data_IF_490969081186
#
_entry.id   IF_490969081186
#
_cell.length_a   1.000
_cell.length_b   1.000
_cell.length_c   1.000
_cell.angle_alpha   90.00
_cell.angle_beta   90.00
_cell.angle_gamma   90.00
#
_symmetry.space_group_name_H-M   'P 1'
#
loop_
_entity.id
_entity.type
_entity.pdbx_description
1 polymer ?
#
# COMPACT_ATOMS: atom_id res chain seq x y z
N UNK A 1 -13.83 -27.40 -5.02
CA UNK A 1 -13.18 -28.40 -4.94
C UNK A 1 -12.17 -27.63 -3.87
N UNK A 2 -11.99 -28.07 -2.43
CA UNK A 2 -11.05 -27.34 -1.69
C UNK A 2 -9.99 -27.97 -1.16
N UNK A 3 -8.56 -27.52 -1.00
CA UNK A 3 -7.44 -28.30 -0.77
C UNK A 3 -7.07 -27.83 0.32
N UNK A 4 -6.45 -28.57 1.51
CA UNK A 4 -5.93 -28.19 2.64
C UNK A 4 -4.24 -27.73 2.67
N UNK A 5 -4.00 -26.95 3.36
CA UNK A 5 -2.72 -26.81 3.13
C UNK A 5 -1.85 -28.60 3.99
N UNK A 6 -0.60 -28.71 3.11
CA UNK A 6 -0.20 -29.88 3.11
C UNK A 6 -0.63 -31.16 2.26
N UNK A 7 -2.10 -30.84 1.55
CA UNK A 7 -2.11 -31.91 0.27
C UNK A 7 -1.79 -31.56 -0.96
N UNK A 8 -0.50 -30.98 -0.90
CA UNK A 8 0.20 -30.76 -2.42
C UNK A 8 0.10 -29.37 -2.64
N UNK A 9 -0.53 -28.48 -1.63
CA UNK A 9 -0.65 -27.05 -1.75
C UNK A 9 -0.29 -26.21 -0.38
N UNK A 10 0.12 -25.05 -0.41
CA UNK A 10 1.14 -24.65 0.80
C UNK A 10 0.31 -23.41 1.69
N UNK A 11 -0.76 -23.07 0.84
CA UNK A 11 -2.22 -22.29 0.98
C UNK A 11 -3.36 -23.12 0.94
N UNK A 12 -4.50 -22.51 1.93
CA UNK A 12 -6.33 -23.51 1.65
C UNK A 12 -6.81 -22.59 0.29
N UNK A 13 -6.72 -23.67 -0.94
CA UNK A 13 -7.14 -23.51 -2.50
C UNK A 13 -8.67 -23.97 -2.41
N UNK A 14 -9.72 -22.86 -3.26
CA UNK A 14 -11.03 -23.29 -3.66
C UNK A 14 -11.01 -22.85 -4.78
N UNK A 15 -10.96 -24.36 -5.94
CA UNK A 15 -11.42 -24.14 -7.14
C UNK A 15 -9.93 -23.73 -7.92
N UNK A 16 -8.87 -24.33 -7.11
CA UNK A 16 -7.38 -24.10 -7.17
C UNK A 16 -7.08 -22.56 -7.39
N UNK A 17 -7.51 -21.95 -6.44
CA UNK A 17 -7.22 -20.32 -6.17
C UNK A 17 -7.14 -20.53 -5.11
N UNK A 18 -6.00 -19.39 -4.46
CA UNK A 18 -6.56 -19.11 -2.69
C UNK A 18 -7.53 -18.72 -2.68
N UNK A 19 -7.97 -19.68 -1.63
CA UNK A 19 -9.14 -18.99 -0.66
C UNK A 19 -9.08 -17.22 0.12
N UNK A 20 -7.95 -17.07 0.39
CA UNK A 20 -7.87 -15.60 0.97
C UNK A 20 -6.91 -15.00 -0.73
N UNK A 21 -7.65 -14.07 -1.19
CA UNK A 21 -7.31 -13.65 -2.60
C UNK A 21 -6.33 -12.44 -1.80
N UNK A 22 -4.87 -12.75 -1.57
CA UNK A 22 -4.48 -11.44 -1.50
C UNK A 22 -3.55 -10.33 -2.13
N UNK A 23 -3.65 -9.65 -2.50
CA UNK A 23 -3.28 -8.41 -3.47
C UNK A 23 -2.23 -7.94 -3.00
N UNK A 24 -0.78 -7.92 -3.59
CA UNK A 24 0.19 -7.43 -3.21
C UNK A 24 0.80 -5.46 -3.84
N UNK A 25 1.10 -4.95 -3.39
CA UNK A 25 1.50 -3.29 -4.04
C UNK A 25 2.67 -3.27 -5.22
N UNK A 26 2.11 -3.91 -6.09
CA UNK A 26 3.06 -3.91 -7.36
C UNK A 26 3.14 -2.26 -7.68
N UNK A 27 4.44 -2.30 -7.98
CA UNK A 27 4.85 -1.06 -9.59
C UNK A 27 4.08 -0.67 -10.15
N UNK A 28 3.44 0.17 -10.02
CA UNK A 28 2.57 1.09 -10.65
C UNK A 28 0.92 0.79 -10.62
N UNK A 29 0.78 0.06 -9.83
CA UNK A 29 -0.33 -0.20 -9.04
C UNK A 29 -1.15 1.10 -8.37
N UNK A 30 -2.26 1.08 -8.25
CA UNK A 30 -3.28 2.44 -7.18
C UNK A 30 -3.34 1.70 -6.24
N UNK A 31 -3.85 2.45 -5.32
CA UNK A 31 -4.12 2.22 -4.00
C UNK A 31 -4.64 3.55 -3.11
N UNK A 32 -4.89 2.81 -1.70
CA UNK A 32 -5.50 3.63 -1.00
C UNK A 32 -4.74 3.83 0.06
N UNK A 33 -4.29 4.28 0.41
CA UNK A 33 -3.31 5.03 1.67
C UNK A 33 -4.25 5.96 2.63
N UNK A 34 -3.70 5.39 4.14
CA UNK A 34 -4.17 6.46 5.18
C UNK A 34 -3.21 7.03 6.08
N UNK A 35 -2.70 8.05 6.11
CA UNK A 35 -1.87 9.60 6.75
C UNK A 35 -1.59 8.62 7.97
N UNK A 36 -0.55 8.05 8.54
CA UNK A 36 0.21 8.26 9.57
C UNK A 36 0.69 8.91 10.47
N UNK A 37 1.24 9.76 9.63
CA UNK A 37 2.52 10.46 10.31
C UNK A 37 3.01 11.63 8.97
N UNK A 38 2.60 13.07 9.11
CA UNK A 38 3.27 14.11 8.47
C UNK A 38 4.60 14.59 9.11
N UNK A 39 5.87 14.65 8.00
CA UNK A 39 6.88 15.55 8.49
C UNK A 39 7.52 16.84 7.28
N UNK A 40 8.00 17.54 7.89
CA UNK A 40 7.98 17.95 6.63
C UNK A 40 9.13 18.05 5.36
N UNK A 41 10.28 17.05 5.47
CA UNK A 41 10.27 16.24 4.57
C UNK A 41 9.58 14.45 4.02
N UNK A 42 9.01 14.29 4.72
CA UNK A 42 7.68 13.11 4.04
C UNK A 42 6.37 12.68 4.82
N UNK A 43 5.89 11.94 3.94
CA UNK A 43 4.89 11.40 4.97
C UNK A 43 4.99 10.05 4.73
N UNK A 44 4.21 9.68 6.01
CA UNK A 44 3.99 8.16 6.21
C UNK A 44 2.52 7.79 6.19
N UNK A 45 2.88 6.75 5.18
CA UNK A 45 1.58 6.10 4.89
C UNK A 45 1.08 4.90 5.55
N UNK A 46 -0.21 4.28 5.35
CA UNK A 46 -0.50 2.94 5.36
C UNK A 46 -1.19 2.45 4.64
N UNK A 47 -0.49 1.46 3.23
CA UNK A 47 -1.28 1.29 1.98
C UNK A 47 -2.48 0.05 2.77
N UNK A 48 -3.45 0.28 2.42
CA UNK A 48 -5.00 -0.50 3.01
C UNK A 48 -5.37 -1.37 1.74
N UNK A 49 -5.25 -0.56 0.39
CA UNK A 49 -6.31 -1.41 -0.67
C UNK A 49 -5.07 -1.07 -1.82
N UNK A 50 -5.38 -1.72 -2.70
CA UNK A 50 -4.72 -1.70 -4.12
C UNK A 50 -5.29 -2.33 -5.02
N UNK A 51 -5.84 -1.73 -6.04
CA UNK A 51 -6.29 -2.23 -7.45
C UNK A 51 -8.13 -2.51 -7.18
N UNK A 52 -8.46 -1.65 -5.85
CA UNK A 52 -9.78 -1.67 -5.06
C UNK A 52 -10.24 -3.15 -4.54
N UNK A 53 -9.24 -3.62 -4.29
CA UNK A 53 -8.83 -4.80 -3.47
C UNK A 53 -8.27 -4.28 -1.54
N UNK A 54 -8.82 -4.82 -0.93
CA UNK A 54 -8.32 -4.56 0.54
C UNK A 54 -7.00 -5.40 0.90
N UNK A 55 -5.76 -5.12 0.75
CA UNK A 55 -4.49 -6.26 1.10
C UNK A 55 -4.56 -7.07 2.47
N UNK A 56 -4.47 -7.73 2.19
CA UNK A 56 -4.27 -8.91 3.65
C UNK A 56 -3.58 -8.17 5.12
N UNK A 57 -2.58 -7.81 4.70
CA UNK A 57 -1.69 -6.70 5.48
C UNK A 57 -1.88 -5.48 5.39
N UNK A 58 -1.68 -4.27 5.96
CA UNK A 58 -1.20 -3.20 5.75
C UNK A 58 0.27 -2.93 5.46
N UNK A 59 0.20 -2.33 4.48
CA UNK A 59 1.62 -1.87 3.88
C UNK A 59 2.57 -0.50 4.44
N UNK A 60 3.60 -0.03 4.92
CA UNK A 60 4.32 0.93 4.92
C UNK A 60 4.29 1.90 3.87
N UNK A 61 3.99 3.01 3.39
CA UNK A 61 4.15 3.69 2.43
C UNK A 61 5.14 4.63 2.72
N UNK A 62 5.81 5.60 2.03
CA UNK A 62 6.58 6.83 2.42
C UNK A 62 6.13 7.36 0.65
N UNK A 63 5.75 8.79 0.66
CA UNK A 63 5.96 9.62 0.13
C UNK A 63 7.09 10.89 0.01
N UNK A 64 7.69 11.17 -0.94
CA UNK A 64 8.80 11.75 -0.65
C UNK A 64 8.62 13.58 -1.01
N UNK A 65 9.24 14.48 -0.92
CA UNK A 65 8.82 15.82 -1.67
C UNK A 65 9.89 16.05 -2.94
N UNK A 66 9.95 15.13 -3.32
CA UNK A 66 10.90 15.49 -4.34
C UNK A 66 9.68 14.54 -5.58
N UNK A 67 8.71 14.04 -5.09
CA UNK A 67 7.87 14.31 -5.98
C UNK A 67 6.26 15.33 -5.82
N UNK A 68 6.70 16.26 -5.42
CA UNK A 68 5.65 18.01 -4.87
C UNK A 68 6.82 19.15 -5.33
N UNK A 69 5.95 20.10 -5.52
CA UNK A 69 6.61 21.49 -6.10
C UNK A 69 7.51 22.00 -4.25
N UNK A 70 8.44 22.11 -4.58
CA UNK A 70 9.58 22.63 -3.24
C UNK A 70 8.76 23.78 -2.59
N UNK A 71 7.84 24.37 -3.15
CA UNK A 71 7.10 25.79 -2.24
C UNK A 71 5.59 25.02 -1.74
N UNK A 72 5.60 23.60 -1.78
CA UNK A 72 3.89 23.23 -0.93
C UNK A 72 4.81 22.39 0.27
N UNK A 73 4.39 22.96 1.13
CA UNK A 73 4.22 21.94 3.01
C UNK A 73 3.23 21.00 2.74
N UNK A 74 4.08 19.62 2.57
CA UNK A 74 2.58 18.71 2.94
C UNK A 74 1.82 18.77 4.10
N UNK A 75 2.31 19.26 5.31
CA UNK A 75 1.70 19.79 6.21
C UNK A 75 0.33 20.60 6.29
N UNK A 76 0.29 21.36 5.68
CA UNK A 76 -0.13 22.20 4.96
C UNK A 76 -1.74 21.39 4.60
N UNK A 77 -1.66 20.72 3.44
CA UNK A 77 -2.16 19.71 2.76
C UNK A 77 -2.84 18.52 3.06
N UNK A 78 -2.38 17.77 4.17
CA UNK A 78 -2.17 16.26 4.69
C UNK A 78 -2.29 16.41 6.41
N UNK A 79 -3.39 16.09 6.84
CA UNK A 79 -3.10 15.58 8.15
C UNK A 79 -3.48 14.06 8.85
N UNK A 80 -2.93 13.99 9.51
CA UNK A 80 -3.41 12.73 10.51
C UNK A 80 -4.69 11.75 10.03
N UNK A 81 -4.72 11.08 9.86
CA UNK A 81 -5.81 10.18 9.46
C UNK A 81 -6.49 10.16 8.02
N UNK A 82 -6.19 11.12 7.01
CA UNK A 82 -6.69 11.71 5.93
C UNK A 82 -6.36 10.32 4.73
N UNK A 83 -7.27 9.98 4.09
CA UNK A 83 -7.19 9.17 3.55
C UNK A 83 -6.48 9.33 1.97
N UNK A 84 -5.61 9.23 0.90
CA UNK A 84 -5.27 9.64 -0.05
C UNK A 84 -4.96 8.38 -0.75
N UNK A 85 -5.35 8.44 -2.22
CA UNK A 85 -4.97 7.77 -3.38
C UNK A 85 -3.28 7.67 -3.34
N UNK A 86 -3.12 6.69 -4.10
CA UNK A 86 -1.61 7.00 -4.19
C UNK A 86 -1.18 5.52 -5.40
N UNK A 87 -0.25 5.51 -6.17
CA UNK A 87 0.72 4.74 -7.05
C UNK A 87 1.53 4.09 -6.64
N UNK A 88 2.25 3.33 -6.56
CA UNK A 88 3.09 2.53 -5.78
C UNK A 88 4.38 2.87 -7.15
N UNK A 89 5.69 3.24 -6.36
CA UNK A 89 6.45 3.56 -7.43
C UNK A 89 7.58 2.54 -7.35
N UNK A 90 8.20 2.25 -6.28
CA UNK A 90 9.37 1.22 -6.04
C UNK A 90 9.00 0.81 -4.52
N UNK A 91 10.28 -0.46 -4.27
CA UNK A 91 10.58 -0.82 -2.65
C UNK A 91 11.58 -0.26 -2.40
N UNK A 92 11.07 0.24 -1.17
CA UNK A 92 12.71 0.38 -0.76
C UNK A 92 12.72 -0.07 1.10
N UNK A 93 14.03 -0.14 1.62
CA UNK A 93 14.66 -0.60 3.08
C UNK A 93 13.58 -0.51 4.17
N UNK A 94 12.95 0.97 3.88
CA UNK A 94 12.32 1.00 5.04
C UNK A 94 10.48 1.43 4.68
N UNK A 95 10.07 0.66 3.08
CA UNK A 95 8.76 0.80 3.35
C UNK A 95 8.45 0.73 1.21
N UNK A 96 7.39 0.85 1.05
CA UNK A 96 7.09 1.08 -0.33
C UNK A 96 6.70 2.43 -0.80
N UNK A 97 7.81 3.06 -1.37
CA UNK A 97 7.63 4.39 -1.86
C UNK A 97 6.07 4.52 -2.89
N UNK A 98 5.71 5.51 -2.41
CA UNK A 98 4.03 6.14 -3.38
C UNK A 98 4.46 7.45 -3.84
N UNK A 99 3.78 7.79 -4.59
CA UNK A 99 3.34 9.41 -5.57
C UNK A 99 2.01 9.47 -5.02
N UNK A 100 1.23 10.34 -5.40
CA UNK A 100 -0.08 10.43 -5.52
C UNK A 100 -0.86 10.45 -6.51
#
# INVERSE_FOLDING_TARGET
MTRLPGDGADVLTCNGHPAIGTIFPEIGSKGKARVIKVTFTQMIVQIFEVEGRKTAIEYRGIFRPVDFNPNEHLCDRFAKGDTVECTVLSYGDNGVFVNL
#
